data_IF_099850482947
#
_entry.id   IF_099850482947
#
_cell.length_a   1.000
_cell.length_b   1.000
_cell.length_c   1.000
_cell.angle_alpha   90.00
_cell.angle_beta   90.00
_cell.angle_gamma   90.00
#
_symmetry.space_group_name_H-M   'P 1'
#
loop_
_entity.id
_entity.type
_entity.pdbx_description
1 polymer ?
#
# COMPACT_ATOMS: atom_id res chain seq x y z
N UNK A 1 6.74 -13.73 66.55
CA UNK A 1 6.74 -12.42 65.93
C UNK A 1 7.92 -12.73 65.25
N UNK A 2 9.28 -12.80 65.33
CA UNK A 2 10.43 -12.44 64.11
C UNK A 2 10.56 -13.32 63.44
N UNK A 3 9.82 -14.41 63.26
CA UNK A 3 9.46 -15.38 61.95
C UNK A 3 8.62 -14.34 60.45
N UNK A 4 7.69 -14.05 61.33
CA UNK A 4 6.88 -12.89 60.35
C UNK A 4 7.50 -11.74 60.12
N UNK A 5 8.17 -11.03 60.37
CA UNK A 5 8.98 -9.95 60.14
C UNK A 5 10.09 -10.37 58.83
N UNK A 6 10.57 -11.51 59.21
CA UNK A 6 11.80 -11.72 58.28
C UNK A 6 10.80 -12.34 56.62
N UNK A 7 9.68 -12.87 56.67
CA UNK A 7 9.11 -13.57 55.76
C UNK A 7 8.37 -11.46 54.97
N UNK A 8 8.22 -11.05 55.39
CA UNK A 8 7.93 -10.03 54.73
C UNK A 8 9.28 -9.05 54.04
N UNK A 9 10.28 -9.37 54.79
CA UNK A 9 11.29 -8.94 54.68
C UNK A 9 12.00 -9.30 52.85
N UNK A 10 11.81 -10.90 53.17
CA UNK A 10 12.03 -11.66 52.02
C UNK A 10 11.08 -11.04 50.65
N UNK A 11 10.20 -11.29 51.07
CA UNK A 11 9.04 -10.91 49.86
C UNK A 11 9.09 -9.52 49.54
N UNK A 12 9.86 -8.90 50.21
CA UNK A 12 10.02 -7.25 49.44
C UNK A 12 11.27 -7.23 48.52
N UNK A 13 11.90 -8.17 48.92
CA UNK A 13 13.55 -8.00 47.88
C UNK A 13 13.14 -8.45 47.19
N UNK A 14 11.97 -10.20 46.83
CA UNK A 14 11.68 -10.60 45.59
C UNK A 14 10.71 -9.98 44.80
N UNK A 15 10.08 -9.49 45.18
CA UNK A 15 9.01 -8.21 44.69
C UNK A 15 10.39 -7.28 44.10
N UNK A 16 10.96 -6.38 44.40
CA UNK A 16 12.26 -5.46 44.06
C UNK A 16 13.10 -6.34 43.21
N UNK A 17 13.07 -7.55 43.16
CA UNK A 17 14.03 -8.39 41.42
C UNK A 17 13.16 -8.52 40.86
N UNK A 18 12.40 -8.87 40.94
CA UNK A 18 10.96 -9.27 40.21
C UNK A 18 10.58 -7.80 39.17
N UNK A 19 10.49 -6.65 40.34
CA UNK A 19 10.32 -5.52 39.23
C UNK A 19 11.50 -5.17 38.46
N UNK A 20 12.51 -5.41 38.77
CA UNK A 20 14.25 -4.40 38.28
C UNK A 20 14.42 -5.42 36.74
N UNK A 21 13.90 -6.63 36.86
CA UNK A 21 14.03 -7.99 36.06
C UNK A 21 12.58 -7.34 35.12
N UNK A 22 11.64 -7.39 35.70
CA UNK A 22 10.49 -6.73 34.13
C UNK A 22 10.61 -5.75 33.57
N UNK A 23 11.52 -4.37 33.95
CA UNK A 23 11.64 -2.82 33.09
C UNK A 23 11.74 -3.43 32.44
N UNK A 24 13.01 -3.98 31.62
CA UNK A 24 13.55 -4.08 30.50
C UNK A 24 13.02 -4.60 29.41
N UNK A 25 12.13 -5.68 29.75
CA UNK A 25 11.22 -6.42 29.24
C UNK A 25 9.97 -5.52 28.87
N UNK A 26 9.04 -4.90 29.81
CA UNK A 26 8.46 -3.85 29.45
C UNK A 26 8.47 -2.39 28.76
N UNK A 27 9.95 -2.19 28.92
CA UNK A 27 10.08 -0.88 27.96
C UNK A 27 10.65 -1.61 27.07
N UNK A 28 11.01 -3.35 26.22
CA UNK A 28 11.35 -3.17 25.37
C UNK A 28 10.45 -3.44 24.61
N UNK A 29 8.77 -4.05 25.13
CA UNK A 29 7.88 -4.18 24.30
C UNK A 29 7.02 -2.63 23.99
N UNK A 30 7.18 -1.89 24.93
CA UNK A 30 6.83 -0.58 24.36
C UNK A 30 7.38 -0.08 23.11
N UNK A 31 8.63 -0.37 23.22
CA UNK A 31 9.23 0.52 22.09
C UNK A 31 8.96 0.20 21.26
N UNK A 32 9.00 -1.58 20.86
CA UNK A 32 8.17 -2.67 19.84
C UNK A 32 7.47 -1.95 19.22
N UNK A 33 6.21 -1.56 20.00
CA UNK A 33 4.84 -1.71 19.53
C UNK A 33 4.84 0.14 19.01
N UNK A 34 5.77 0.77 19.11
CA UNK A 34 5.68 2.35 18.93
C UNK A 34 6.12 2.11 17.39
N UNK A 35 7.53 1.52 17.65
CA UNK A 35 8.82 1.29 16.12
C UNK A 35 7.60 0.33 15.05
N UNK A 36 6.75 -0.65 15.62
CA UNK A 36 5.68 -1.23 14.55
C UNK A 36 4.42 -0.01 13.95
N UNK A 37 4.30 0.67 14.74
CA UNK A 37 3.22 1.57 14.46
C UNK A 37 3.77 2.46 13.44
N UNK A 38 4.69 3.21 14.01
CA UNK A 38 5.79 4.09 13.20
C UNK A 38 5.93 3.69 11.66
N UNK A 39 6.35 2.35 11.56
CA UNK A 39 6.84 1.48 10.51
C UNK A 39 5.74 1.09 9.33
N UNK A 40 4.71 0.83 9.85
CA UNK A 40 3.23 0.44 9.29
C UNK A 40 2.89 1.73 8.74
N UNK A 41 2.58 3.11 9.35
CA UNK A 41 2.42 4.25 9.03
C UNK A 41 3.03 4.77 7.64
N UNK A 42 4.53 4.49 7.88
CA UNK A 42 5.60 5.06 7.00
C UNK A 42 5.59 4.34 6.20
N UNK A 43 5.33 3.05 5.76
CA UNK A 43 5.39 1.73 4.56
C UNK A 43 3.79 2.49 3.93
N UNK A 44 2.64 2.16 4.81
CA UNK A 44 1.69 3.07 3.88
C UNK A 44 1.47 4.17 3.23
N UNK A 45 2.66 5.08 3.76
CA UNK A 45 2.46 6.38 2.54
C UNK A 45 3.55 6.25 1.80
N UNK A 46 4.65 5.54 2.10
CA UNK A 46 5.59 5.02 0.84
C UNK A 46 5.02 4.56 -0.17
N UNK A 47 4.78 3.46 0.36
CA UNK A 47 3.77 2.55 -1.08
C UNK A 47 2.88 3.15 -1.79
N UNK A 48 1.58 3.87 -1.33
CA UNK A 48 0.95 5.00 -2.10
C UNK A 48 1.71 5.60 -3.34
N UNK A 49 2.72 6.63 -2.43
CA UNK A 49 3.43 7.39 -3.05
C UNK A 49 3.85 6.60 -4.57
N UNK A 50 5.02 5.25 -4.20
CA UNK A 50 4.97 4.29 -5.53
C UNK A 50 4.56 3.74 -6.00
N UNK A 51 3.27 3.47 -5.36
CA UNK A 51 1.83 3.17 -6.52
C UNK A 51 1.43 3.99 -7.66
N UNK A 52 1.63 5.34 -7.02
CA UNK A 52 0.87 6.74 -7.83
C UNK A 52 2.37 7.03 -8.94
N UNK A 53 3.71 6.91 -8.83
CA UNK A 53 4.34 7.08 -9.64
C UNK A 53 4.74 6.02 -10.95
N UNK A 54 4.60 4.41 -10.42
CA UNK A 54 4.06 3.20 -11.10
C UNK A 54 3.08 3.27 -12.32
N UNK A 55 1.78 3.74 -11.45
CA UNK A 55 0.45 4.20 -12.28
C UNK A 55 0.78 5.15 -13.18
N UNK A 56 1.42 6.13 -12.67
CA UNK A 56 1.49 7.50 -13.33
C UNK A 56 2.45 6.93 -15.13
N UNK A 57 3.90 5.80 -14.61
CA UNK A 57 4.15 5.60 -15.69
C UNK A 57 3.74 4.75 -16.84
N UNK A 58 2.55 4.29 -16.33
CA UNK A 58 2.35 3.31 -17.07
C UNK A 58 0.81 3.95 -17.95
N UNK A 59 0.67 4.98 -17.64
CA UNK A 59 -0.23 6.49 -18.27
C UNK A 59 0.29 7.11 -19.43
N UNK A 60 1.77 6.70 -18.79
CA UNK A 60 2.71 7.85 -19.81
C UNK A 60 3.30 6.63 -21.41
N UNK A 61 3.03 5.64 -21.13
CA UNK A 61 3.21 4.79 -22.01
C UNK A 61 1.75 4.62 -22.67
N UNK A 62 0.40 5.10 -22.55
CA UNK A 62 -1.09 5.31 -23.37
C UNK A 62 -0.47 6.81 -23.69
N UNK A 63 0.09 7.46 -22.91
CA UNK A 63 -0.04 8.78 -23.53
C UNK A 63 0.96 8.86 -24.94
N UNK A 64 2.32 8.46 -24.48
CA UNK A 64 3.09 8.11 -26.12
C UNK A 64 2.60 7.09 -27.10
N UNK A 65 1.62 6.19 -26.63
CA UNK A 65 0.94 6.02 -27.98
C UNK A 65 0.09 6.60 -28.38
N UNK A 66 -0.95 7.41 -27.92
CA UNK A 66 -1.54 8.14 -28.34
C UNK A 66 -0.42 9.34 -28.83
N UNK A 67 0.40 9.87 -28.83
CA UNK A 67 1.28 11.06 -29.46
C UNK A 67 1.61 10.12 -30.86
N UNK A 68 2.08 9.24 -30.75
CA UNK A 68 2.41 8.50 -32.61
C UNK A 68 1.24 8.34 -33.08
N UNK A 69 0.13 7.95 -32.84
CA UNK A 69 -1.39 8.09 -33.21
C UNK A 69 -1.89 9.68 -34.02
N UNK A 70 -1.28 10.87 -33.05
CA UNK A 70 -2.07 11.90 -33.60
C UNK A 70 -1.79 12.62 -34.29
N UNK A 71 -0.71 12.36 -35.06
CA UNK A 71 -0.47 12.53 -36.70
C UNK A 71 -1.93 12.31 -38.17
N UNK A 72 -2.24 11.07 -37.75
CA UNK A 72 -3.56 10.67 -38.16
C UNK A 72 -5.15 11.25 -38.00
N UNK A 73 -5.51 11.84 -36.76
CA UNK A 73 -6.26 12.49 -36.49
C UNK A 73 -6.44 13.46 -37.42
N UNK A 74 -7.44 13.59 -38.17
CA UNK A 74 -8.26 14.08 -38.73
C UNK A 74 -8.40 13.83 -40.62
N UNK A 75 -7.90 12.47 -41.07
CA UNK A 75 -7.65 11.95 -42.16
C UNK A 75 -9.03 10.96 -42.09
N UNK A 76 -9.44 10.28 -43.30
CA UNK A 76 -10.28 9.37 -43.62
C UNK A 76 -9.93 7.80 -43.25
N UNK A 77 -10.81 7.39 -42.28
CA UNK A 77 -10.39 6.35 -41.78
C UNK A 77 -10.00 5.36 -42.71
N UNK A 78 -10.53 5.01 -43.79
CA UNK A 78 -9.89 4.06 -44.88
C UNK A 78 -8.56 4.04 -45.35
N UNK A 79 -8.15 5.02 -45.01
CA UNK A 79 -6.59 5.38 -44.90
C UNK A 79 -5.48 4.90 -44.01
N UNK A 80 -6.15 5.32 -43.24
CA UNK A 80 -5.28 5.42 -41.46
C UNK A 80 -5.83 3.91 -40.64
N UNK A 81 -7.12 2.96 -41.23
CA UNK A 81 -7.26 1.90 -39.61
C UNK A 81 -6.20 0.73 -40.28
N UNK A 82 -5.43 0.61 -41.13
CA UNK A 82 -4.35 -0.40 -40.74
C UNK A 82 -3.35 -0.21 -39.89
N UNK A 83 -2.94 1.65 -39.97
CA UNK A 83 -1.61 1.53 -39.15
C UNK A 83 -1.92 2.07 -37.66
N UNK A 84 -3.42 1.77 -37.71
CA UNK A 84 -3.82 1.74 -35.94
C UNK A 84 -3.86 0.66 -35.96
N UNK A 85 -4.12 -0.57 -36.82
CA UNK A 85 -3.97 -1.76 -36.00
C UNK A 85 -2.87 -2.40 -36.12
N UNK A 86 -1.82 -2.16 -36.96
CA UNK A 86 -0.64 -2.52 -36.82
C UNK A 86 0.37 -1.80 -35.45
N UNK A 87 0.02 -0.75 -34.92
CA UNK A 87 0.04 -0.03 -33.63
C UNK A 87 0.03 -0.63 -32.28
N UNK A 88 -1.63 -0.94 -32.54
CA UNK A 88 -2.05 -1.94 -31.13
C UNK A 88 -1.03 -3.12 -31.54
N UNK A 89 -1.30 -3.86 -32.37
CA UNK A 89 -0.18 -5.16 -32.45
C UNK A 89 0.77 -5.38 -32.22
N UNK A 90 1.55 -4.21 -32.08
CA UNK A 90 2.88 -3.88 -32.08
C UNK A 90 3.02 -3.54 -30.69
N UNK A 91 2.04 -3.91 -29.83
CA UNK A 91 1.84 -3.15 -28.24
C UNK A 91 1.13 -4.31 -27.26
N UNK A 92 1.43 -4.95 -26.82
CA UNK A 92 0.60 -5.96 -26.05
C UNK A 92 -0.07 -5.58 -24.98
N UNK A 93 -0.15 -4.03 -24.60
CA UNK A 93 -0.69 -3.69 -23.49
C UNK A 93 -1.74 -3.06 -24.06
N UNK A 94 -1.82 -2.64 -25.25
CA UNK A 94 -2.64 -1.87 -26.20
C UNK A 94 -3.72 -2.51 -26.46
N UNK A 95 -5.40 -2.34 -26.29
CA UNK A 95 -6.80 -2.51 -26.63
C UNK A 95 -7.22 -2.05 -28.30
N UNK A 96 -6.92 -1.09 -28.26
CA UNK A 96 -7.35 -0.08 -29.35
C UNK A 96 -6.90 0.97 -29.03
N UNK A 97 -6.97 1.94 -30.69
CA UNK A 97 -6.76 2.97 -30.94
C UNK A 97 -7.73 4.17 -31.47
N UNK A 98 -8.46 4.55 -30.65
CA UNK A 98 -9.31 5.56 -31.84
C UNK A 98 -8.77 7.26 -31.86
N UNK A 99 -9.38 7.35 -33.38
CA UNK A 99 -9.35 8.74 -33.79
C UNK A 99 -10.79 9.91 -33.44
N UNK A 100 -10.65 10.95 -33.13
CA UNK A 100 -11.88 12.02 -32.70
C UNK A 100 -11.26 13.05 -33.20
N UNK A 101 -12.72 13.63 -33.84
CA UNK A 101 -12.64 14.85 -34.71
C UNK A 101 -13.89 15.50 -34.25
N UNK A 102 -13.33 16.40 -33.35
CA UNK A 102 -15.10 17.65 -32.99
C UNK A 102 -15.50 16.83 -31.84
N UNK A 103 -14.80 16.25 -30.95
CA UNK A 103 -15.37 15.63 -29.71
C UNK A 103 -16.02 13.74 -30.14
N UNK A 104 -16.03 13.81 -31.69
CA UNK A 104 -16.85 12.84 -31.63
C UNK A 104 -15.16 11.44 -32.40
N UNK A 105 -15.65 10.48 -32.15
CA UNK A 105 -14.88 9.12 -32.38
C UNK A 105 -15.78 8.82 -33.60
N UNK A 106 -15.02 8.67 -34.56
CA UNK A 106 -14.82 8.37 -36.04
C UNK A 106 -13.98 7.07 -36.76
N UNK A 107 -12.94 7.14 -35.88
CA UNK A 107 -12.32 6.07 -36.41
C UNK A 107 -11.40 4.96 -35.71
N UNK A 108 -11.78 3.90 -35.60
CA UNK A 108 -11.05 2.61 -34.27
C UNK A 108 -10.58 1.77 -35.32
N UNK A 109 -9.30 1.16 -34.57
CA UNK A 109 -8.60 -0.30 -35.09
C UNK A 109 -9.63 -1.33 -34.60
N UNK A 110 -10.17 -1.25 -33.33
CA UNK A 110 -11.59 -2.10 -33.53
C UNK A 110 -12.82 -2.18 -33.57
N UNK A 111 -13.67 -2.66 -33.36
CA UNK A 111 -15.12 -2.71 -33.93
C UNK A 111 -15.58 -2.31 -32.22
N UNK A 112 -15.38 -1.31 -31.70
CA UNK A 112 -15.67 -0.82 -30.64
C UNK A 112 -16.79 0.08 -30.82
N UNK A 113 -17.52 0.09 -29.38
CA UNK A 113 -18.63 1.19 -30.13
C UNK A 113 -18.20 2.49 -29.79
N UNK A 114 -18.22 3.50 -30.81
CA UNK A 114 -18.02 4.66 -30.85
C UNK A 114 -18.67 6.07 -30.10
N UNK A 115 -19.84 5.47 -29.34
CA UNK A 115 -20.43 6.17 -29.09
C UNK A 115 -19.71 6.37 -27.67
N UNK A 116 -19.42 5.61 -26.52
CA UNK A 116 -19.33 5.23 -25.69
C UNK A 116 -17.70 6.27 -25.51
N UNK A 117 -17.02 6.15 -26.29
CA UNK A 117 -15.59 6.82 -26.56
C UNK A 117 -15.84 8.41 -26.97
N UNK A 118 -17.05 8.75 -27.64
CA UNK A 118 -17.62 9.96 -27.89
C UNK A 118 -18.03 10.90 -26.91
N UNK A 119 -18.57 10.09 -25.71
CA UNK A 119 -19.09 10.49 -24.35
C UNK A 119 -18.01 11.02 -23.55
N UNK A 120 -16.58 9.99 -23.87
CA UNK A 120 -15.84 10.29 -22.67
C UNK A 120 -15.02 11.47 -23.42
N UNK A 121 -14.47 11.61 -24.82
CA UNK A 121 -13.90 12.67 -25.28
C UNK A 121 -14.41 13.76 -24.78
N UNK A 122 -16.51 14.17 -24.50
CA UNK A 122 -16.44 15.13 -24.40
C UNK A 122 -16.77 15.53 -23.13
N UNK A 123 -16.23 14.82 -22.22
CA UNK A 123 -16.32 14.67 -21.03
C UNK A 123 -14.94 15.66 -20.03
N UNK A 124 -13.93 15.91 -21.20
CA UNK A 124 -12.67 16.42 -20.64
C UNK A 124 -11.84 16.27 -19.75
N UNK A 125 -12.41 14.60 -19.30
CA UNK A 125 -11.19 14.14 -18.44
C UNK A 125 -10.11 13.54 -19.47
N UNK A 126 -8.89 13.32 -19.00
CA UNK A 126 -7.79 12.82 -19.62
C UNK A 126 -7.67 11.31 -19.55
N UNK A 127 -8.14 11.07 -18.54
CA UNK A 127 -8.28 9.15 -17.95
C UNK A 127 -9.47 9.40 -17.36
N UNK A 128 -10.00 7.87 -17.84
CA UNK A 128 -11.25 7.42 -17.32
C UNK A 128 -11.31 5.58 -17.03
N UNK A 129 -11.92 5.06 -16.18
CA UNK A 129 -11.98 3.48 -15.93
C UNK A 129 -13.79 3.40 -16.72
N UNK A 130 -13.34 2.33 -17.53
CA UNK A 130 -15.08 1.90 -18.20
C UNK A 130 -14.88 0.49 -18.20
N UNK A 131 -16.09 0.15 -18.38
CA UNK A 131 -16.57 -1.61 -18.28
C UNK A 131 -16.71 -1.55 -19.89
N UNK A 132 -16.40 -2.78 -20.22
CA UNK A 132 -16.11 -3.25 -21.69
C UNK A 132 -17.96 -3.68 -22.39
N UNK A 133 -18.24 -3.65 -23.65
CA UNK A 133 -19.34 -3.91 -23.80
C UNK A 133 -20.12 -4.97 -23.53
N UNK A 134 -21.20 -5.05 -23.62
CA UNK A 134 -22.15 -5.89 -23.26
C UNK A 134 -21.39 -7.80 -23.61
N UNK A 135 -21.23 -8.21 -23.90
CA UNK A 135 -20.54 -9.21 -24.67
C UNK A 135 -19.04 -9.12 -23.65
N UNK A 136 -18.95 -8.47 -23.52
CA UNK A 136 -17.69 -8.25 -22.46
C UNK A 136 -17.46 -7.72 -20.98
N UNK A 137 -18.46 -7.47 -20.67
CA UNK A 137 -18.54 -6.79 -19.37
C UNK A 137 -17.35 -6.95 -18.10
N UNK A 138 -16.80 -8.20 -18.51
CA UNK A 138 -15.88 -8.93 -17.12
C UNK A 138 -14.70 -8.02 -17.47
N UNK A 139 -14.55 -7.48 -18.46
CA UNK A 139 -13.30 -6.76 -18.64
C UNK A 139 -13.17 -5.12 -18.49
N UNK A 140 -12.35 -4.82 -17.03
CA UNK A 140 -12.26 -3.15 -16.95
C UNK A 140 -11.02 -2.50 -17.72
N UNK A 141 -12.14 -1.46 -18.16
CA UNK A 141 -11.03 -0.86 -19.58
C UNK A 141 -10.45 0.89 -19.08
N UNK A 142 -8.98 1.01 -19.52
CA UNK A 142 -8.49 2.27 -19.00
C UNK A 142 -9.07 2.88 -20.69
N UNK A 143 -9.50 3.95 -20.57
CA UNK A 143 -9.28 5.41 -21.47
C UNK A 143 -8.73 6.20 -21.41
N UNK A 144 -7.53 6.87 -22.13
CA UNK A 144 -6.75 7.98 -22.08
C UNK A 144 -7.05 8.32 -23.46
N UNK A 145 -7.11 9.83 -23.36
CA UNK A 145 -7.49 11.28 -24.21
C UNK A 145 -6.42 11.58 -24.23
N UNK A 146 -5.88 12.20 -25.48
CA UNK A 146 -5.29 13.06 -25.93
C UNK A 146 -5.73 14.03 -27.00
N UNK A 147 -5.91 14.92 -26.73
CA UNK A 147 -6.26 16.12 -27.75
C UNK A 147 -5.15 16.97 -28.89
N UNK A 148 -5.18 17.15 -29.60
CA UNK A 148 -4.41 17.55 -30.67
C UNK A 148 -5.10 18.93 -31.79
N UNK A 149 -4.70 19.10 -32.35
CA UNK A 149 -4.98 20.74 -33.17
C UNK A 149 -6.28 20.20 -34.46
N UNK A 150 -6.30 19.42 -34.83
CA UNK A 150 -7.04 18.60 -35.84
C UNK A 150 -7.35 17.43 -35.34
N UNK A 151 -7.85 17.46 -34.12
CA UNK A 151 -8.55 16.24 -33.55
C UNK A 151 -7.89 15.54 -32.27
N UNK A 152 -8.69 14.58 -31.65
CA UNK A 152 -7.78 13.29 -31.13
C UNK A 152 -7.58 11.96 -30.92
N UNK A 153 -7.19 11.68 -30.26
CA UNK A 153 -6.79 10.29 -29.88
C UNK A 153 -7.32 9.40 -28.52
N UNK A 154 -7.66 9.13 -29.12
CA UNK A 154 -8.38 8.43 -27.11
C UNK A 154 -7.51 6.51 -27.36
N UNK A 155 -6.83 6.32 -26.13
CA UNK A 155 -5.84 5.10 -26.43
C UNK A 155 -6.62 3.89 -25.04
N UNK A 156 -6.98 2.99 -26.20
CA UNK A 156 -7.79 1.78 -24.73
C UNK A 156 -6.76 1.02 -24.20
N UNK A 157 -6.48 0.66 -22.71
CA UNK A 157 -5.79 -0.03 -22.67
C UNK A 157 -6.73 -1.36 -21.45
N UNK A 158 -6.08 -2.66 -21.25
CA UNK A 158 -7.09 -3.74 -20.35
C UNK A 158 -6.24 -2.69 -18.66
N UNK A 159 -7.26 -2.74 -17.70
CA UNK A 159 -7.40 -2.08 -16.61
C UNK A 159 -5.98 -3.11 -15.74
N UNK A 160 -6.14 -4.38 -16.44
CA UNK A 160 -5.01 -5.28 -15.66
C UNK A 160 -4.03 -5.10 -15.37
N UNK A 161 -2.80 -4.42 -16.89
CA UNK A 161 -2.47 -3.85 -16.62
C UNK A 161 -1.70 -2.60 -15.42
N UNK A 162 -3.17 -1.88 -14.93
CA UNK A 162 -3.04 -0.85 -13.41
C UNK A 162 -2.99 -1.96 -12.68
N UNK A 163 -3.44 -3.01 -13.00
CA UNK A 163 -3.47 -4.29 -11.55
C UNK A 163 -2.54 -4.54 -10.86
N UNK A 164 -1.29 -5.13 -11.99
CA UNK A 164 -0.47 -5.55 -12.31
C UNK A 164 1.07 -4.55 -11.66
N UNK A 165 0.89 -3.38 -11.73
CA UNK A 165 1.68 -2.26 -11.20
C UNK A 165 1.29 -1.88 -9.69
N UNK A 166 0.08 -1.93 -9.75
CA UNK A 166 -0.71 -2.07 -7.89
C UNK A 166 0.43 -3.16 -7.27
N UNK A 167 0.19 -4.42 -7.91
CA UNK A 167 0.54 -6.18 -6.99
C UNK A 167 1.62 -5.66 -6.16
N UNK A 168 3.04 -5.22 -7.32
CA UNK A 168 4.14 -4.92 -6.99
C UNK A 168 4.39 -4.26 -5.37
N UNK A 169 3.60 -3.38 -4.88
CA UNK A 169 3.61 -2.60 -4.12
C UNK A 169 2.79 -2.83 -2.80
N UNK A 170 2.18 -4.13 -2.80
CA UNK A 170 1.29 -4.50 -1.63
C UNK A 170 1.66 -5.70 -0.64
N UNK A 171 2.62 -5.24 0.13
CA UNK A 171 3.55 -5.63 1.31
C UNK A 171 2.51 -6.17 2.13
N UNK A 172 1.27 -7.06 2.14
CA UNK A 172 0.48 -7.20 3.22
C UNK A 172 -0.82 -5.50 3.06
N UNK A 173 -0.26 -4.43 2.44
CA UNK A 173 -1.11 -3.27 2.66
C UNK A 173 -2.14 -3.75 1.32
N UNK A 174 -3.27 -2.76 1.06
CA UNK A 174 -4.29 -2.67 0.31
C UNK A 174 -4.35 -1.29 -0.33
N UNK A 175 -3.50 -1.59 -1.64
CA UNK A 175 -4.02 -0.25 -2.56
C UNK A 175 -5.13 -0.60 -3.29
N UNK A 176 -5.55 0.44 -3.05
CA UNK A 176 -7.12 1.24 -4.21
C UNK A 176 -6.58 2.42 -4.95
N UNK A 177 -7.05 1.99 -6.44
CA UNK A 177 -6.61 2.82 -7.45
C UNK A 177 -8.17 3.55 -7.69
N UNK A 178 -8.28 4.96 -7.77
CA UNK A 178 -9.43 5.67 -7.82
C UNK A 178 -9.38 6.48 -8.92
N UNK A 179 -10.73 6.24 -9.98
CA UNK A 179 -10.82 7.20 -10.73
C UNK A 179 -12.68 7.86 -10.51
N UNK A 180 -12.47 8.59 -10.11
CA UNK A 180 -13.94 9.15 -9.87
C UNK A 180 -14.85 8.25 -8.78
N UNK A 181 -15.52 7.66 -9.15
CA UNK A 181 -16.77 6.86 -8.86
C UNK A 181 -16.34 5.04 -8.86
N UNK A 182 -15.41 4.96 -9.41
CA UNK A 182 -14.42 3.74 -10.03
C UNK A 182 -13.48 3.09 -9.78
N UNK A 183 -13.40 2.32 -8.98
CA UNK A 183 -11.90 2.02 -8.76
C UNK A 183 -11.61 0.43 -8.72
N UNK A 184 -10.18 0.32 -8.78
CA UNK A 184 -8.90 -0.98 -8.74
C UNK A 184 -8.57 -1.37 -7.83
N UNK A 185 -8.53 -2.83 -7.61
CA UNK A 185 -7.59 -3.13 -6.66
C UNK A 185 -6.69 -4.07 -6.99
N UNK A 186 -5.45 -4.69 -6.39
CA UNK A 186 -5.21 -6.20 -7.25
C UNK A 186 -6.19 -7.52 -7.23
N UNK A 187 -7.09 -7.40 -6.14
CA UNK A 187 -7.84 -8.89 -6.54
C UNK A 187 -9.56 -8.31 -7.19
N UNK A 188 -9.74 -7.40 -7.57
CA UNK A 188 -10.91 -7.03 -8.13
C UNK A 188 -11.18 -5.68 -8.17
N UNK A 189 -12.32 -5.27 -8.69
CA UNK A 189 -13.25 -3.14 -8.75
C UNK A 189 -14.02 -3.40 -7.76
N UNK A 190 -14.38 -1.77 -8.26
CA UNK A 190 -15.71 -1.55 -8.01
C UNK A 190 -17.28 -2.12 -7.99
N UNK A 191 -17.18 -3.38 -9.12
CA UNK A 191 -17.47 -4.09 -9.17
C UNK A 191 -17.93 -5.27 -7.48
N UNK A 192 -16.65 -5.28 -7.05
CA UNK A 192 -16.90 -6.09 -5.79
C UNK A 192 -18.34 -5.86 -4.90
N UNK A 193 -18.90 -7.05 -4.37
CA UNK A 193 -19.94 -6.27 -3.39
C UNK A 193 -19.89 -5.54 -1.80
N UNK A 194 -18.27 -6.08 -1.36
CA UNK A 194 -17.52 -5.68 -0.32
C UNK A 194 -16.36 -4.80 -0.55
N UNK A 195 -16.44 -3.27 -0.90
CA UNK A 195 -14.67 -2.54 -0.77
C UNK A 195 -13.53 -3.45 0.14
N UNK A 196 -12.93 -3.20 -0.18
CA UNK A 196 -11.33 -3.74 0.49
C UNK A 196 -11.56 -2.76 1.67
N UNK A 197 -11.07 -3.13 3.19
CA UNK A 197 -10.86 -2.48 4.40
C UNK A 197 -9.40 -2.02 3.85
N UNK A 198 -9.45 -0.34 4.33
CA UNK A 198 -8.45 0.36 4.59
C UNK A 198 -8.56 0.85 6.01
N UNK A 199 -9.00 0.18 6.90
CA UNK A 199 -9.48 1.13 7.96
C UNK A 199 -7.84 1.58 9.17
N UNK A 200 -6.79 0.70 9.22
CA UNK A 200 -5.32 0.93 9.74
C UNK A 200 -4.45 1.36 9.03
N UNK A 201 -3.63 2.91 9.97
CA UNK A 201 -2.90 3.40 8.65
C UNK A 201 -3.31 4.10 7.58
N UNK A 202 -4.35 5.10 7.53
CA UNK A 202 -5.01 5.17 6.38
C UNK A 202 -4.36 6.24 5.36
N UNK A 203 -3.51 5.92 4.68
CA UNK A 203 -2.57 6.76 3.36
C UNK A 203 -3.48 6.67 2.03
N UNK A 204 -3.29 8.35 1.26
CA UNK A 204 -4.04 8.50 0.17
C UNK A 204 -2.56 9.66 -0.69
N UNK A 205 -2.78 9.14 -1.75
CA UNK A 205 -2.28 10.22 -2.96
C UNK A 205 -2.52 10.54 -4.27
N UNK A 206 -2.72 12.17 -4.89
CA UNK A 206 -3.30 12.00 -5.71
C UNK A 206 -2.31 12.24 -6.73
N UNK A 207 -2.82 11.62 -7.97
CA UNK A 207 -1.87 12.20 -9.29
C UNK A 207 -1.81 13.55 -9.37
N UNK A 208 -0.82 14.19 -9.65
CA UNK A 208 -0.70 15.94 -10.33
C UNK A 208 -0.83 15.64 -11.64
N UNK A 209 -0.80 14.58 -12.48
CA UNK A 209 -0.32 14.38 -13.68
C UNK A 209 -1.45 14.21 -14.61
N UNK A 210 -2.35 13.29 -13.94
CA UNK A 210 -3.87 12.20 -14.75
C UNK A 210 -4.99 12.43 -13.37
N UNK A 211 -4.82 13.05 -12.58
CA UNK A 211 -5.71 13.43 -11.66
C UNK A 211 -6.68 12.57 -11.20
N UNK A 212 -5.81 10.75 -11.30
CA UNK A 212 -6.23 9.53 -10.09
C UNK A 212 -6.27 10.19 -8.68
N UNK A 213 -6.34 9.02 -7.82
CA UNK A 213 -6.18 8.88 -6.41
C UNK A 213 -5.69 7.36 -5.95
N UNK A 214 -4.77 7.14 -5.55
CA UNK A 214 -4.63 6.02 -4.87
C UNK A 214 -4.94 6.11 -3.47
N UNK A 215 -5.33 5.10 -2.81
CA UNK A 215 -5.63 4.79 -1.30
C UNK A 215 -4.42 4.23 -0.24
N UNK A 216 -4.12 3.54 0.54
CA UNK A 216 -3.27 2.83 1.20
C UNK A 216 -3.84 2.57 2.58
N UNK A 217 -4.37 1.30 2.81
CA UNK A 217 -4.11 0.79 4.49
C UNK A 217 -4.21 -0.53 4.45
N UNK A 218 -3.88 -1.06 5.63
CA UNK A 218 -4.27 -2.32 6.51
C UNK A 218 -5.86 -2.38 6.68
N UNK A 219 -6.04 -3.66 6.86
CA UNK A 219 -6.97 -4.14 6.96
C UNK A 219 -7.63 -4.30 8.75
N UNK A 220 -8.59 -4.23 9.10
CA UNK A 220 -8.68 -3.95 10.65
C UNK A 220 -8.28 -5.18 11.35
N UNK A 221 -7.95 -5.02 12.34
CA UNK A 221 -7.29 -6.38 13.02
C UNK A 221 -5.44 -6.22 12.87
N UNK A 222 -5.12 -5.88 11.95
CA UNK A 222 -3.61 -6.29 11.05
C UNK A 222 -2.72 -5.76 12.28
N UNK A 223 -2.86 -4.31 12.86
CA UNK A 223 -1.91 -4.25 13.93
C UNK A 223 -1.92 -5.41 15.10
N UNK A 224 -3.04 -5.78 15.80
CA UNK A 224 -2.96 -6.63 16.33
C UNK A 224 -2.41 -7.81 16.21
N UNK A 225 -2.80 -8.03 14.98
CA UNK A 225 -2.00 -9.24 14.59
C UNK A 225 -0.68 -9.49 14.59
N UNK A 226 0.15 -8.90 13.63
CA UNK A 226 1.69 -8.38 13.63
C UNK A 226 2.12 -8.52 15.07
N UNK A 227 1.37 -7.34 15.87
CA UNK A 227 2.08 -7.41 17.53
C UNK A 227 2.02 -8.47 18.26
N UNK A 228 0.82 -9.30 17.99
CA UNK A 228 1.13 -10.63 18.41
C UNK A 228 2.42 -11.53 17.80
N UNK A 229 2.23 -11.51 16.91
CA UNK A 229 3.43 -12.29 15.96
C UNK A 229 4.72 -11.88 16.53
N UNK A 230 4.83 -10.28 16.56
CA UNK A 230 6.32 -9.94 17.02
C UNK A 230 6.20 -10.20 18.43
N UNK A 231 5.53 -10.10 19.00
CA UNK A 231 5.62 -10.51 20.74
C UNK A 231 6.37 -12.06 20.63
N UNK A 232 5.49 -13.27 19.99
CA UNK A 232 6.18 -14.34 19.92
C UNK A 232 7.58 -14.60 19.51
N UNK A 233 8.03 -13.54 18.61
CA UNK A 233 9.38 -14.04 18.34
C UNK A 233 10.35 -13.28 19.13
N UNK A 234 10.09 -12.15 20.01
CA UNK A 234 10.66 -10.95 20.96
C UNK A 234 10.77 -11.46 22.27
N UNK A 235 9.66 -11.93 23.14
CA UNK A 235 9.65 -12.15 24.27
C UNK A 235 10.42 -12.79 24.90
N UNK A 236 11.07 -14.38 24.11
CA UNK A 236 11.98 -14.93 24.91
C UNK A 236 13.30 -14.38 24.67
N UNK A 237 13.43 -13.38 24.13
CA UNK A 237 14.97 -12.42 24.33
C UNK A 237 14.68 -11.55 25.10
N UNK A 238 13.76 -11.00 25.27
CA UNK A 238 13.60 -9.73 26.75
C UNK A 238 13.45 -10.76 27.35
N UNK A 239 12.71 -11.70 28.12
CA UNK A 239 13.05 -12.42 29.29
C UNK A 239 14.46 -12.65 29.65
N UNK A 240 15.46 -12.91 29.00
CA UNK A 240 16.92 -13.80 29.07
C UNK A 240 17.02 -11.95 29.34
N UNK A 241 17.11 -11.06 29.05
CA UNK A 241 17.99 -10.16 29.37
C UNK A 241 17.49 -9.68 30.95
N UNK A 242 15.84 -9.99 30.93
CA UNK A 242 15.65 -9.54 32.23
C UNK A 242 15.67 -10.11 33.58
N UNK A 243 15.85 -11.59 32.82
CA UNK A 243 16.55 -12.63 33.90
C UNK A 243 18.15 -12.22 34.52
N UNK A 244 18.82 -11.93 33.16
CA UNK A 244 20.10 -11.54 33.39
C UNK A 244 20.28 -10.34 34.50
N UNK A 245 19.15 -9.28 34.43
CA UNK A 245 19.64 -8.08 34.42
C UNK A 245 19.27 -8.42 36.13
N UNK A 246 17.97 -8.93 36.48
CA UNK A 246 17.64 -9.60 37.97
C UNK A 246 18.75 -10.19 38.78
N UNK A 247 19.43 -11.38 37.87
CA UNK A 247 20.71 -12.18 38.53
C UNK A 247 22.06 -11.09 38.76
N UNK A 248 22.45 -9.98 38.08
CA UNK A 248 23.15 -9.24 38.41
C UNK A 248 23.02 -8.46 39.67
N UNK A 249 21.44 -7.61 39.45
CA UNK A 249 21.12 -7.04 40.83
C UNK A 249 21.65 -7.67 41.76
N UNK A 250 20.99 -9.27 42.05
CA UNK A 250 20.56 -10.33 43.51
C UNK A 250 22.28 -10.11 43.58
N UNK A 251 23.31 -10.45 42.92
CA UNK A 251 24.41 -10.60 43.38
C UNK A 251 25.20 -9.68 43.71
N UNK A 252 24.73 -8.56 43.56
CA UNK A 252 25.33 -7.20 43.85
C UNK A 252 25.25 -7.17 45.45
N UNK A 253 23.48 -7.33 45.57
CA UNK A 253 22.88 -7.01 47.15
C UNK A 253 23.66 -7.83 48.11
N UNK A 254 23.87 -8.93 47.29
CA UNK A 254 24.31 -10.13 47.94
C UNK A 254 25.88 -9.70 48.52
N UNK A 255 26.39 -9.88 47.51
CA UNK A 255 27.98 -8.97 48.21
C UNK A 255 28.03 -8.00 49.16
N UNK A 256 27.12 -7.12 48.58
CA UNK A 256 27.29 -5.64 49.75
C UNK A 256 26.65 -6.14 50.99
N UNK A 257 25.80 -7.08 51.37
CA UNK A 257 25.60 -7.69 52.59
C UNK A 257 26.66 -8.55 53.43
N UNK A 258 27.08 -9.25 52.37
CA UNK A 258 28.55 -10.28 52.79
C UNK A 258 29.40 -8.97 53.73
N UNK A 259 29.55 -7.78 53.00
CA UNK A 259 30.83 -6.88 53.36
C UNK A 259 30.65 -6.46 54.33
N UNK A 260 28.81 -6.00 54.78
CA UNK A 260 28.36 -5.59 55.68
C UNK A 260 28.55 -6.22 57.33
N UNK A 261 28.46 -7.84 57.00
CA UNK A 261 28.65 -8.91 58.04
C UNK A 261 30.01 -9.12 57.98
N UNK A 262 31.24 -8.80 57.33
CA UNK A 262 32.24 -8.88 57.92
C UNK A 262 32.95 -7.98 58.58
N UNK A 263 32.51 -6.47 58.13
CA UNK A 263 33.01 -5.26 58.64
C UNK A 263 31.88 -5.50 60.55
N UNK A 264 31.30 -5.65 60.72
CA UNK A 264 29.88 -5.58 62.05
C UNK A 264 31.35 -6.65 62.99
N UNK A 265 31.77 -8.08 62.48
CA UNK A 265 32.71 -8.95 63.07
C UNK A 265 34.41 -8.71 63.19
N UNK A 266 34.61 -7.53 62.88
CA UNK A 266 36.35 -6.69 63.01
C UNK A 266 35.81 -5.61 64.14
N UNK A 267 34.67 -4.92 64.56
CA UNK A 267 34.20 -4.45 65.26
C UNK A 267 34.47 -5.07 66.70
N UNK A 268 34.03 -6.10 66.53
CA UNK A 268 33.55 -6.98 67.91
C UNK A 268 35.06 -7.91 68.89
#
# INVERSE_FOLDING_TARGET
>A
MLKIMHAGRRLRELLLLISVGLVPVVTGLLVMIVQLEMKLAENATLSVQEAVFSVDQALDRLHEAALRALPLAGQPCDSVKSVLQDQVVSRSMLRSLTLVDSDKAYCSSTSDALEHLSAFALSGRQVELSYGQPDNRRKLLVNYYLQGKNGGVIVTAYALQLRNELDGFQDRLTLLLEFDDLYIWSKGDSRDAQRPSQSEFPASALSSRYGYRVKGGYADGFTAQEIRQSMLQIVPSLMLVGIVTGSLVYLGLYRARAQRRGAAAEDT
#
